data_IF_150024284143
#
_entry.id   IF_150024284143
#
_cell.length_a   1.000
_cell.length_b   1.000
_cell.length_c   1.000
_cell.angle_alpha   90.00
_cell.angle_beta   90.00
_cell.angle_gamma   90.00
#
_symmetry.space_group_name_H-M   'P 1'
#
loop_
_entity.id
_entity.type
_entity.pdbx_description
1 polymer ?
#
# COMPACT_ATOMS: atom_id res chain seq x y z
N UNK A 1 -11.76 -4.47 12.83
CA UNK A 1 -11.66 -4.63 11.39
C UNK A 1 -10.42 -4.23 11.06
N UNK A 2 -9.46 -3.14 11.23
CA UNK A 2 -7.93 -2.98 11.05
C UNK A 2 -7.15 -4.45 11.22
N UNK A 3 -7.57 -5.13 12.06
CA UNK A 3 -7.45 -6.56 12.48
C UNK A 3 -7.37 -7.69 11.47
N UNK A 4 -8.57 -7.91 10.86
CA UNK A 4 -8.97 -8.19 9.97
C UNK A 4 -8.33 -7.98 8.30
N UNK A 5 -8.23 -6.73 8.23
CA UNK A 5 -7.88 -6.16 7.47
C UNK A 5 -6.14 -6.56 7.28
N UNK A 6 -5.66 -6.43 8.31
CA UNK A 6 -4.02 -6.86 8.34
C UNK A 6 -3.81 -7.59 8.08
N UNK A 7 -4.56 -9.12 8.93
CA UNK A 7 -4.26 -10.51 8.47
C UNK A 7 -4.89 -10.54 7.02
N UNK A 8 -5.63 -10.08 6.24
CA UNK A 8 -6.27 -10.57 4.88
C UNK A 8 -4.67 -10.01 3.76
N UNK A 9 -4.18 -8.80 4.18
CA UNK A 9 -3.04 -7.83 3.62
C UNK A 9 -1.77 -8.53 3.69
N UNK A 10 -1.33 -9.85 4.82
CA UNK A 10 -0.59 -10.29 5.27
C UNK A 10 -0.82 -11.77 4.49
N UNK A 11 -1.58 -12.01 4.42
CA UNK A 11 -1.86 -13.63 3.90
C UNK A 11 -2.11 -12.77 1.90
N UNK A 12 -2.35 -12.12 1.70
CA UNK A 12 -2.67 -12.39 0.49
C UNK A 12 -1.53 -11.00 -0.35
N UNK A 13 -0.71 -10.38 0.13
CA UNK A 13 0.83 -9.62 -0.23
C UNK A 13 1.51 -10.25 -1.25
N UNK A 14 1.45 -11.75 -1.25
CA UNK A 14 2.47 -12.64 -2.03
C UNK A 14 1.75 -12.47 -3.41
N UNK A 15 0.61 -12.86 -3.32
CA UNK A 15 -0.33 -12.63 -4.20
C UNK A 15 -0.35 -11.32 -5.44
N UNK A 16 -0.14 -10.42 -4.99
CA UNK A 16 0.03 -9.24 -5.31
C UNK A 16 1.42 -8.36 -5.83
N UNK A 17 2.52 -8.93 -5.45
CA UNK A 17 3.55 -8.20 -5.13
C UNK A 17 4.21 -9.97 -5.46
N UNK A 18 5.51 -9.11 -6.62
CA UNK A 18 6.29 -10.38 -7.35
C UNK A 18 7.51 -10.68 -6.45
N UNK A 19 7.52 -11.75 -5.03
CA UNK A 19 8.62 -11.75 -4.16
C UNK A 19 10.13 -11.42 -5.19
N UNK A 20 10.53 -12.33 -6.09
CA UNK A 20 11.45 -11.91 -6.54
C UNK A 20 11.75 -10.33 -6.80
N UNK A 21 10.82 -9.49 -7.73
CA UNK A 21 11.26 -8.32 -7.45
C UNK A 21 11.08 -7.37 -6.45
N UNK A 22 10.57 -7.55 -5.66
CA UNK A 22 10.33 -7.27 -3.82
C UNK A 22 11.67 -7.60 -3.22
N UNK A 23 12.26 -8.31 -3.43
CA UNK A 23 13.63 -8.64 -3.31
C UNK A 23 14.78 -7.96 -4.07
N UNK A 24 14.71 -7.94 -5.13
CA UNK A 24 15.48 -6.93 -5.98
C UNK A 24 15.02 -5.47 -6.02
N UNK A 25 13.95 -5.12 -5.68
CA UNK A 25 13.82 -3.88 -5.25
C UNK A 25 14.30 -3.33 -3.72
N UNK A 26 14.59 -4.33 -2.74
CA UNK A 26 15.07 -4.07 -1.31
C UNK A 26 16.71 -4.01 -1.57
N UNK A 27 17.49 -5.07 -2.59
CA UNK A 27 18.75 -4.50 -2.93
C UNK A 27 19.07 -3.43 -3.53
N UNK A 28 18.33 -2.87 -4.32
CA UNK A 28 18.44 -1.63 -4.96
C UNK A 28 18.57 -0.21 -3.84
N UNK A 29 17.06 -0.44 -3.03
CA UNK A 29 16.58 0.03 -1.90
C UNK A 29 17.49 0.01 -0.97
N UNK A 30 18.79 -0.82 -0.25
CA UNK A 30 19.59 -1.12 1.08
C UNK A 30 21.14 -0.48 -0.14
N UNK A 31 21.31 -0.66 -1.53
CA UNK A 31 22.50 -0.05 -1.80
C UNK A 31 22.25 1.72 -2.02
N UNK A 32 21.14 2.05 -2.58
CA UNK A 32 20.89 3.50 -2.72
C UNK A 32 20.78 4.05 -1.40
N UNK A 33 20.75 3.09 -0.27
CA UNK A 33 20.42 4.15 1.35
C UNK A 33 22.03 4.43 1.21
N UNK A 34 23.31 2.88 1.24
CA UNK A 34 24.37 2.70 1.67
C UNK A 34 24.85 3.92 0.70
N UNK A 35 25.22 4.30 -0.38
CA UNK A 35 25.45 4.99 -1.13
C UNK A 35 25.12 6.86 -0.59
N UNK A 36 24.11 6.63 -0.49
CA UNK A 36 23.98 8.12 0.24
C UNK A 36 24.40 8.72 1.59
N UNK A 37 24.35 7.27 2.79
CA UNK A 37 25.03 7.54 3.50
C UNK A 37 26.17 8.04 3.27
N UNK A 38 26.79 7.23 2.70
CA UNK A 38 28.68 7.32 2.45
C UNK A 38 28.81 9.03 2.05
N UNK A 39 27.82 9.41 0.57
CA UNK A 39 27.79 10.42 0.04
C UNK A 39 27.68 11.80 1.22
N UNK A 40 27.02 11.63 2.41
CA UNK A 40 26.83 12.44 3.37
C UNK A 40 28.12 12.32 4.59
N UNK A 41 28.25 11.55 4.62
CA UNK A 41 29.89 10.98 5.67
C UNK A 41 30.72 11.97 4.98
N UNK A 42 30.94 11.33 3.82
CA UNK A 42 32.49 12.07 3.12
C UNK A 42 32.00 13.78 2.85
N UNK A 43 30.96 14.10 2.56
CA UNK A 43 30.24 15.52 2.90
C UNK A 43 30.68 16.20 4.08
N UNK A 44 30.20 15.35 5.26
CA UNK A 44 30.44 16.09 6.40
C UNK A 44 31.88 16.12 6.71
N UNK A 45 32.78 15.09 6.45
CA UNK A 45 33.99 15.23 6.79
C UNK A 45 34.98 16.36 6.18
N UNK A 46 34.35 16.95 4.79
CA UNK A 46 34.77 17.85 3.83
C UNK A 46 34.63 18.87 4.36
N UNK A 47 33.24 18.95 4.63
CA UNK A 47 32.75 21.21 4.75
C UNK A 47 31.55 21.29 5.54
N UNK A 48 31.61 20.02 6.70
CA UNK A 48 31.37 20.62 8.23
C UNK A 48 29.76 20.66 8.01
N UNK A 49 28.54 19.94 7.12
CA UNK A 49 27.57 20.76 6.95
C UNK A 49 26.27 20.50 7.09
N UNK A 50 26.04 19.67 8.77
CA UNK A 50 25.61 19.71 9.56
C UNK A 50 25.95 20.70 10.51
N UNK A 51 26.81 21.54 11.17
CA UNK A 51 26.66 22.42 11.56
C UNK A 51 26.44 22.04 13.48
N UNK A 52 26.35 20.52 13.63
CA UNK A 52 26.13 20.03 14.77
C UNK A 52 26.87 19.31 15.51
N UNK A 53 26.71 18.97 16.70
CA UNK A 53 27.74 17.89 17.58
C UNK A 53 27.27 16.73 16.62
N UNK A 54 28.73 15.75 16.49
CA UNK A 54 28.51 14.65 15.90
C UNK A 54 27.31 13.31 16.35
N UNK A 55 27.01 12.90 16.99
CA UNK A 55 25.66 12.56 17.15
C UNK A 55 24.99 12.25 16.67
N UNK A 56 23.91 13.66 16.68
CA UNK A 56 23.23 15.04 16.02
C UNK A 56 23.35 14.66 14.53
N UNK A 57 24.15 14.87 14.18
CA UNK A 57 24.97 14.73 12.61
C UNK A 57 25.13 13.06 12.33
N UNK A 58 24.96 12.18 12.57
CA UNK A 58 25.36 10.74 12.70
C UNK A 58 23.47 10.47 12.75
N UNK A 59 22.67 10.90 13.66
CA UNK A 59 21.59 10.40 13.50
C UNK A 59 20.60 11.04 12.06
N UNK A 60 21.00 12.53 12.29
CA UNK A 60 19.95 12.89 10.84
C UNK A 60 21.08 12.56 9.49
N UNK A 61 22.32 11.75 9.11
CA UNK A 61 22.34 11.28 8.11
C UNK A 61 21.96 9.69 8.14
N UNK A 62 21.47 9.06 9.09
CA UNK A 62 20.77 8.31 8.87
C UNK A 62 19.71 7.65 8.65
N UNK A 63 18.88 8.56 9.08
CA UNK A 63 17.43 9.22 8.95
C UNK A 63 16.84 9.20 7.21
N UNK A 64 18.17 10.57 6.84
CA UNK A 64 18.29 10.47 5.09
C UNK A 64 18.05 9.80 4.41
N UNK A 65 19.28 8.52 4.60
CA UNK A 65 19.75 7.54 4.18
C UNK A 65 18.89 6.46 4.30
N UNK A 66 17.87 6.38 5.30
CA UNK A 66 16.58 5.66 4.76
C UNK A 66 15.77 5.88 4.02
N UNK A 67 15.47 7.44 4.08
CA UNK A 67 14.85 8.14 3.45
C UNK A 67 14.93 7.83 2.08
N UNK A 68 15.71 7.69 1.26
CA UNK A 68 16.71 7.67 0.15
C UNK A 68 15.98 6.28 0.28
N UNK A 69 16.79 5.31 0.61
CA UNK A 69 16.26 3.43 0.64
C UNK A 69 14.71 4.00 0.33
N UNK A 70 14.26 3.95 1.68
CA UNK A 70 12.52 3.75 1.13
C UNK A 70 11.95 4.71 -0.15
N UNK A 71 12.39 5.75 -0.51
CA UNK A 71 11.85 6.45 -1.88
C UNK A 71 12.39 5.86 -2.93
N UNK A 72 13.76 5.24 -2.86
CA UNK A 72 13.74 4.14 -4.09
C UNK A 72 13.33 2.98 -4.42
N UNK A 73 13.02 2.30 -3.07
CA UNK A 73 11.66 1.53 -3.15
C UNK A 73 10.58 1.45 -3.54
N UNK A 74 9.99 2.73 -3.13
CA UNK A 74 8.72 3.31 -3.94
C UNK A 74 8.64 3.87 -5.36
N UNK A 75 9.96 3.81 -5.65
CA UNK A 75 10.04 3.82 -7.52
C UNK A 75 10.02 2.84 -7.95
N UNK A 76 10.26 1.25 -7.86
CA UNK A 76 10.54 0.43 -8.39
C UNK A 76 9.44 -0.55 -8.59
N UNK A 77 8.87 -0.91 -9.57
CA UNK A 77 7.31 -1.86 -9.99
C UNK A 77 7.75 -3.19 -9.23
N UNK A 78 7.18 -3.13 -8.04
CA UNK A 78 6.91 -4.70 -7.34
C UNK A 78 5.92 -5.47 -7.91
N UNK A 79 5.02 -5.01 -8.59
CA UNK A 79 3.56 -5.40 -8.38
C UNK A 79 3.79 -6.90 -9.80
N UNK A 80 2.89 -7.94 -9.46
CA UNK A 80 3.00 -9.17 -10.44
C UNK A 80 1.72 -8.32 -11.67
N UNK A 81 1.68 -9.08 -12.46
CA UNK A 81 0.85 -9.05 -13.64
C UNK A 81 -0.56 -9.46 -13.21
N UNK A 82 -1.45 -8.86 -13.91
CA UNK A 82 -2.75 -9.16 -13.26
C UNK A 82 -2.71 -10.88 -14.15
N UNK A 83 -3.52 -11.42 -13.33
CA UNK A 83 -4.14 -12.90 -13.68
C UNK A 83 -4.88 -12.73 -15.01
N UNK A 84 -4.73 -13.12 -16.65
CA UNK A 84 -5.16 -12.75 -17.58
C UNK A 84 -6.81 -13.37 -17.49
N UNK A 85 -7.07 -14.57 -16.23
CA UNK A 85 -8.51 -14.82 -16.36
C UNK A 85 -9.53 -13.72 -15.49
N UNK A 86 -8.73 -12.61 -14.56
CA UNK A 86 -9.46 -11.35 -14.31
C UNK A 86 -10.38 -9.98 -15.31
N UNK A 87 -11.20 -10.71 -15.53
CA UNK A 87 -11.57 -10.11 -16.61
C UNK A 87 -12.83 -9.67 -16.09
N UNK A 88 -13.95 -8.04 -15.93
CA UNK A 88 -14.81 -7.97 -15.76
C UNK A 88 -15.71 -7.85 -17.27
N UNK A 89 -16.95 -8.23 -17.19
CA UNK A 89 -17.81 -8.18 -18.65
C UNK A 89 -16.43 -8.72 -20.05
N UNK A 90 -16.09 -9.39 -19.61
CA UNK A 90 -14.83 -9.67 -21.11
C UNK A 90 -13.98 -8.70 -21.20
N UNK A 91 -13.67 -7.66 -20.59
CA UNK A 91 -12.69 -6.42 -20.94
C UNK A 91 -11.85 -6.96 -19.46
N UNK A 92 -10.57 -6.89 -19.69
CA UNK A 92 -9.19 -6.68 -18.72
C UNK A 92 -9.08 -5.31 -18.03
N UNK A 93 -9.89 -5.28 -16.84
CA UNK A 93 -9.57 -4.31 -16.14
C UNK A 93 -7.87 -4.18 -15.27
N UNK A 94 -7.52 -2.74 -15.34
CA UNK A 94 -6.30 -2.94 -14.58
C UNK A 94 -6.63 -2.42 -13.05
N UNK A 95 -6.36 -3.35 -12.36
CA UNK A 95 -6.19 -3.67 -10.89
C UNK A 95 -6.03 -2.23 -10.49
N UNK A 96 -5.14 -1.82 -10.82
CA UNK A 96 -4.38 -1.05 -10.28
C UNK A 96 -5.21 0.70 -9.96
N UNK A 97 -6.24 0.73 -10.79
CA UNK A 97 -6.88 1.76 -11.18
C UNK A 97 -8.57 1.56 -9.95
N UNK A 98 -8.62 0.48 -9.59
CA UNK A 98 -9.55 -0.05 -8.83
C UNK A 98 -9.95 0.60 -7.57
N UNK A 99 -9.62 2.10 -6.78
CA UNK A 99 -9.48 2.33 -5.65
C UNK A 99 -10.78 2.24 -5.08
N UNK A 100 -11.92 2.16 -5.59
CA UNK A 100 -12.75 1.85 -5.12
C UNK A 100 -13.94 1.03 -5.98
N UNK A 101 -15.11 0.38 -4.81
CA UNK A 101 -15.73 -0.46 -5.29
C UNK A 101 -16.46 -0.03 -6.73
N UNK A 102 -17.27 -0.92 -7.28
CA UNK A 102 -18.70 -0.31 -8.37
C UNK A 102 -19.63 0.28 -7.80
N UNK A 103 -19.80 1.67 -7.92
CA UNK A 103 -21.17 2.01 -7.01
C UNK A 103 -22.29 1.66 -6.99
N UNK A 104 -22.78 0.22 -7.76
CA UNK A 104 -23.14 -1.00 -7.02
C UNK A 104 -22.93 -1.78 -5.91
N UNK A 105 -21.67 -1.48 -5.77
CA UNK A 105 -21.21 -2.32 -4.73
C UNK A 105 -21.00 -1.70 -3.39
N UNK A 106 -20.68 -0.26 -3.78
CA UNK A 106 -20.03 0.62 -2.64
C UNK A 106 -20.83 0.62 -1.39
N UNK A 107 -21.85 0.27 -1.91
CA UNK A 107 -22.65 0.29 -0.15
C UNK A 107 -22.70 -1.11 0.56
N UNK A 108 -22.22 -2.57 -0.02
CA UNK A 108 -21.91 -3.03 0.76
C UNK A 108 -20.16 -3.40 1.89
N UNK A 109 -19.59 -2.42 0.88
CA UNK A 109 -18.10 -2.28 2.12
C UNK A 109 -18.02 -0.88 2.65
N UNK A 110 -19.35 -0.41 2.74
CA UNK A 110 -19.59 0.87 4.17
C UNK A 110 -19.28 -0.07 5.40
N UNK A 111 -18.93 1.56 6.52
CA UNK A 111 -18.45 1.01 7.86
C UNK A 111 -20.02 0.33 8.70
N UNK A 112 -20.63 0.79 7.90
CA UNK A 112 -22.04 -0.23 8.80
C UNK A 112 -22.42 -1.37 7.49
N UNK A 113 -22.33 -2.78 8.51
CA UNK A 113 -22.76 -4.00 7.32
C UNK A 113 -23.82 -3.84 6.84
N UNK A 114 -24.56 -4.20 5.77
CA UNK A 114 -25.49 -3.95 4.74
C UNK A 114 -25.52 -5.39 4.28
N UNK A 115 -26.84 -6.08 4.93
CA UNK A 115 -27.21 -7.32 4.04
C UNK A 115 -26.96 -8.12 2.45
N UNK A 116 -26.22 -8.41 2.08
CA UNK A 116 -25.79 -9.05 0.58
C UNK A 116 -27.08 -9.28 0.19
N UNK A 117 -27.51 -9.04 -0.84
CA UNK A 117 -29.11 -9.74 -1.58
C UNK A 117 -28.37 -10.42 -2.79
N UNK A 118 -28.84 -12.17 -2.76
CA UNK A 118 -28.75 -13.02 -3.17
C UNK A 118 -27.93 -12.62 -4.78
N UNK A 119 -28.86 -11.89 -5.41
CA UNK A 119 -28.39 -11.66 -6.89
C UNK A 119 -27.48 -10.55 -6.92
N UNK A 120 -26.59 -10.38 -5.79
CA UNK A 120 -25.27 -9.23 -5.95
C UNK A 120 -24.11 -10.18 -5.45
N UNK A 121 -24.74 -11.31 -5.06
CA UNK A 121 -23.35 -12.63 -4.57
C UNK A 121 -21.90 -12.43 -5.86
N UNK A 122 -22.35 -12.89 -6.76
CA UNK A 122 -20.93 -13.36 -8.09
C UNK A 122 -20.00 -11.53 -8.33
N UNK A 123 -21.03 -10.31 -8.27
CA UNK A 123 -20.98 -9.19 -8.67
C UNK A 123 -19.66 -8.67 -6.97
N UNK A 124 -20.28 -9.05 -6.16
CA UNK A 124 -19.62 -8.76 -4.79
C UNK A 124 -18.46 -9.47 -4.31
N UNK A 125 -18.04 -11.06 -5.20
CA UNK A 125 -17.01 -11.57 -4.78
C UNK A 125 -16.06 -11.02 -5.88
N UNK A 126 -16.36 -10.93 -7.15
CA UNK A 126 -15.77 -10.37 -7.95
C UNK A 126 -15.12 -9.03 -7.97
N UNK A 127 -15.87 -8.30 -7.40
CA UNK A 127 -15.21 -6.70 -6.76
C UNK A 127 -14.20 -6.38 -5.77
N UNK A 128 -14.76 -7.22 -4.75
CA UNK A 128 -14.05 -8.22 -3.03
C UNK A 128 -12.57 -8.24 -3.94
N UNK A 129 -12.21 -8.79 -5.03
CA UNK A 129 -10.49 -9.30 -5.23
C UNK A 129 -10.11 -8.73 -5.70
N UNK A 130 -10.92 -7.81 -7.08
CA UNK A 130 -10.23 -6.51 -7.56
C UNK A 130 -9.65 -5.65 -7.04
N UNK A 131 -10.88 -5.35 -5.64
CA UNK A 131 -10.53 -4.07 -5.01
C UNK A 131 -9.30 -4.30 -3.74
N UNK A 132 -9.51 -5.75 -3.11
CA UNK A 132 -8.11 -6.44 -2.49
C UNK A 132 -6.63 -6.52 -3.53
N UNK A 133 -7.02 -6.36 -4.35
CA UNK A 133 -5.26 -6.37 -5.17
C UNK A 133 -4.93 -4.48 -5.35
N UNK A 134 -5.97 -3.98 -5.76
CA UNK A 134 -5.77 -2.28 -5.81
C UNK A 134 -5.31 -1.98 -4.61
N UNK A 135 -5.93 -2.62 -3.23
CA UNK A 135 -5.56 -1.77 -2.26
C UNK A 135 -4.52 -2.50 -1.80
N UNK A 136 -4.07 -3.59 -1.57
CA UNK A 136 -2.68 -4.03 -1.22
C UNK A 136 -1.52 -3.67 -2.12
N UNK A 137 -1.88 -3.57 -3.47
CA UNK A 137 -0.95 -3.02 -4.64
C UNK A 137 -0.12 -1.13 -4.18
N UNK A 138 -1.19 -0.72 -3.86
CA UNK A 138 -1.65 0.93 -3.26
C UNK A 138 -1.10 1.04 -2.54
N UNK A 139 -1.25 0.01 -0.90
CA UNK A 139 -0.70 0.16 -0.02
C UNK A 139 1.01 -0.10 0.03
N UNK A 140 1.49 -1.44 -0.89
CA UNK A 140 3.02 -1.17 -1.23
C UNK A 140 3.55 -0.03 -1.61
N UNK A 141 3.18 0.71 -2.35
CA UNK A 141 3.81 2.02 -2.91
C UNK A 141 3.99 3.32 -2.17
N UNK A 142 2.44 3.31 -1.66
CA UNK A 142 2.09 4.65 -0.66
C UNK A 142 3.03 4.59 0.80
N UNK A 143 2.95 3.20 1.37
CA UNK A 143 3.83 2.99 2.15
C UNK A 143 5.00 3.30 2.81
N UNK A 144 5.84 2.84 1.63
CA UNK A 144 7.45 3.14 1.66
C UNK A 144 7.12 4.73 1.25
N UNK A 145 6.45 5.53 0.33
CA UNK A 145 6.86 6.78 0.11
C UNK A 145 6.66 7.79 0.93
N UNK A 146 5.51 7.04 2.13
CA UNK A 146 4.85 7.94 3.06
C UNK A 146 6.09 7.60 4.24
N UNK A 147 6.53 6.77 4.27
CA UNK A 147 7.78 6.41 5.17
C UNK A 147 8.44 7.17 4.81
N UNK A 148 9.45 7.48 3.57
CA UNK A 148 10.51 7.67 3.00
C UNK A 148 10.31 9.49 3.41
N UNK A 149 8.96 10.26 3.25
CA UNK A 149 8.94 11.79 3.83
C UNK A 149 8.93 11.78 5.09
N UNK A 150 8.29 11.05 5.95
CA UNK A 150 8.59 10.91 7.61
C UNK A 150 9.88 10.87 8.08
N UNK A 151 10.88 9.88 7.79
CA UNK A 151 12.46 9.66 8.07
C UNK A 151 13.11 10.82 7.54
N UNK A 152 12.79 11.30 6.48
CA UNK A 152 13.59 12.12 5.83
C UNK A 152 13.25 13.88 6.15
N UNK A 153 12.00 14.04 6.75
CA UNK A 153 11.49 14.92 7.78
C UNK A 153 12.03 15.11 9.12
N UNK A 154 12.08 13.55 9.76
CA UNK A 154 12.61 13.75 10.89
C UNK A 154 14.25 14.06 10.84
N UNK A 155 15.00 13.62 10.07
CA UNK A 155 16.46 14.07 9.63
C UNK A 155 16.50 15.69 9.60
N UNK A 156 15.82 16.08 9.25
CA UNK A 156 15.47 17.61 8.33
C UNK A 156 15.03 18.15 9.82
N UNK A 157 14.38 17.26 10.75
CA UNK A 157 14.00 18.43 12.05
C UNK A 157 15.12 18.16 13.08
N UNK A 158 16.17 16.63 12.68
CA UNK A 158 17.04 16.66 14.14
C UNK A 158 17.92 18.02 13.47
N UNK A 159 18.07 18.07 12.15
CA UNK A 159 19.26 19.37 11.62
C UNK A 159 18.93 20.50 11.90
N UNK A 160 17.48 20.98 12.04
CA UNK A 160 16.81 22.58 12.71
C UNK A 160 16.00 23.13 11.09
N UNK A 161 16.34 22.62 10.28
CA UNK A 161 15.59 23.36 8.93
C UNK A 161 14.21 22.96 8.81
N UNK A 162 13.28 21.87 9.35
CA UNK A 162 12.28 21.15 9.77
C UNK A 162 11.07 21.55 10.76
N UNK A 163 10.29 22.06 10.98
CA UNK A 163 9.75 22.27 12.10
C UNK A 163 8.70 21.35 12.65
N UNK A 164 8.28 21.31 13.65
CA UNK A 164 7.42 19.87 14.56
C UNK A 164 5.69 19.86 13.38
N UNK A 165 5.70 20.69 13.05
CA UNK A 165 4.04 21.11 11.75
C UNK A 165 4.52 20.27 10.68
N UNK A 166 6.01 19.91 9.91
CA UNK A 166 6.16 19.58 9.11
C UNK A 166 6.30 17.50 9.69
N UNK A 167 6.73 17.37 11.03
CA UNK A 167 6.48 16.14 11.33
C UNK A 167 4.99 15.32 11.47
N UNK A 168 4.38 16.66 12.20
CA UNK A 168 2.65 16.32 12.35
C UNK A 168 1.95 15.93 10.95
N UNK A 169 2.50 17.01 9.76
CA UNK A 169 1.58 16.53 8.53
C UNK A 169 2.46 15.22 8.12
N UNK A 170 3.71 15.24 8.33
CA UNK A 170 3.48 13.33 7.37
C UNK A 170 2.83 12.52 8.50
N UNK A 171 2.71 12.39 9.70
CA UNK A 171 2.42 11.67 10.56
C UNK A 171 0.90 11.35 10.10
N UNK A 172 0.19 12.57 10.19
CA UNK A 172 -0.90 12.56 10.16
C UNK A 172 -1.55 12.04 8.27
N UNK A 173 -0.67 12.26 7.31
CA UNK A 173 -0.70 11.08 5.71
C UNK A 173 -0.91 9.83 6.24
N UNK A 174 0.54 9.49 7.18
CA UNK A 174 1.03 7.89 7.55
C UNK A 174 -0.39 7.39 8.34
N UNK A 175 -1.16 8.07 9.26
CA UNK A 175 -2.16 7.63 9.86
C UNK A 175 -3.29 7.22 9.07
N UNK A 176 -3.63 8.19 7.67
CA UNK A 176 -4.26 7.68 6.50
C UNK A 176 -4.06 6.43 6.10
N UNK A 177 -2.61 5.79 6.09
CA UNK A 177 -2.65 4.88 5.61
C UNK A 177 -3.14 3.51 6.03
N UNK A 178 -4.53 3.80 7.59
CA UNK A 178 -4.42 2.82 8.40
C UNK A 178 -6.29 2.49 7.37
N UNK A 179 -6.33 3.53 7.15
CA UNK A 179 -7.90 3.57 6.28
C UNK A 179 -7.92 3.01 5.30
N UNK A 180 -6.95 2.19 4.61
CA UNK A 180 -6.33 1.49 3.39
C UNK A 180 -6.89 0.14 3.93
N UNK A 181 -6.17 -0.27 5.29
CA UNK A 181 -6.16 -1.11 5.98
C UNK A 181 -8.03 -1.86 6.41
N UNK A 182 -8.35 -0.40 7.20
CA UNK A 182 -9.99 -0.68 7.42
C UNK A 182 -10.84 -1.16 6.25
N UNK A 183 -10.57 -0.30 4.98
CA UNK A 183 -11.58 -0.65 4.11
C UNK A 183 -11.16 -2.34 3.19
N UNK A 184 -9.88 -3.27 3.38
CA UNK A 184 -9.20 -3.96 3.35
C UNK A 184 -10.40 -4.88 3.76
N UNK A 185 -10.43 -4.78 5.29
CA UNK A 185 -11.17 -5.96 6.33
C UNK A 185 -13.01 -5.34 6.23
N UNK A 186 -13.21 -4.37 5.45
CA UNK A 186 -14.57 -4.42 5.47
C UNK A 186 -14.98 -5.17 4.11
N UNK A 187 -13.97 -4.43 2.61
CA UNK A 187 -14.36 -5.56 1.17
C UNK A 187 -14.15 -7.53 1.76
N UNK A 188 -13.45 -7.67 3.26
CA UNK A 188 -13.14 -9.06 3.36
C UNK A 188 -14.57 -9.52 3.87
N UNK A 189 -14.96 -8.36 4.97
CA UNK A 189 -16.48 -8.68 5.79
C UNK A 189 -17.33 -8.95 4.55
N UNK A 190 -17.80 -8.01 3.56
CA UNK A 190 -18.31 -8.31 2.65
C UNK A 190 -18.44 -9.58 1.59
N UNK A 191 -17.19 -9.96 1.38
CA UNK A 191 -16.42 -10.87 0.58
C UNK A 191 -17.31 -12.35 1.63
N UNK A 192 -17.48 -12.19 3.00
CA UNK A 192 -17.60 -13.50 3.56
C UNK A 192 -19.16 -13.57 3.90
N UNK A 193 -19.62 -12.50 4.38
CA UNK A 193 -21.41 -12.32 4.15
C UNK A 193 -21.60 -12.88 2.58
N UNK A 194 -21.29 -12.44 1.02
CA UNK A 194 -21.53 -13.13 -0.03
C UNK A 194 -21.28 -14.71 0.26
N UNK A 195 -20.68 -14.96 0.58
CA UNK A 195 -20.15 -16.45 0.46
C UNK A 195 -20.90 -17.24 1.55
N UNK A 196 -21.29 -16.78 2.79
CA UNK A 196 -22.73 -17.06 3.09
C UNK A 196 -23.96 -17.54 2.75
N UNK A 197 -24.30 -16.83 1.72
CA UNK A 197 -25.56 -16.70 0.64
C UNK A 197 -25.37 -17.98 -0.15
N UNK A 198 -26.83 -18.72 -0.41
CA UNK A 198 -26.92 -19.77 -1.40
C UNK A 198 -26.96 -19.11 -2.72
N UNK A 199 -26.59 -19.71 -3.82
CA UNK A 199 -26.51 -19.21 -5.17
C UNK A 199 -28.16 -18.82 -5.15
N UNK A 200 -28.78 -17.90 -5.99
CA UNK A 200 -29.61 -17.59 -6.30
C UNK A 200 -30.40 -18.23 -7.62
N UNK A 201 -31.43 -18.86 -6.90
CA UNK A 201 -32.14 -20.01 -7.94
C UNK A 201 -32.63 -19.04 -9.23
N UNK A 202 -31.72 -19.07 -10.48
CA UNK A 202 -31.13 -18.53 -12.23
C UNK A 202 -30.08 -18.10 -12.64
N UNK A 203 -28.92 -18.64 -11.60
CA UNK A 203 -27.62 -18.41 -12.10
C UNK A 203 -27.21 -19.72 -12.81
N UNK A 204 -27.50 -20.84 -12.60
CA UNK A 204 -27.05 -22.40 -13.26
C UNK A 204 -27.62 -21.63 -15.23
N UNK A 205 -26.62 -21.66 -16.09
CA UNK A 205 -26.46 -21.75 -17.30
C UNK A 205 -27.27 -20.94 -18.32
N UNK A 206 -27.42 -20.23 -18.83
CA UNK A 206 -27.37 -20.25 -19.92
C UNK A 206 -26.44 -20.97 -21.02
N UNK A 207 -26.99 -21.86 -21.91
CA UNK A 207 -26.24 -21.74 -23.18
C UNK A 207 -26.34 -20.95 -23.99
N UNK A 208 -25.52 -20.40 -24.92
CA UNK A 208 -25.94 -19.46 -25.65
C UNK A 208 -25.94 -20.61 -26.88
N UNK A 209 -26.52 -20.49 -27.60
CA UNK A 209 -27.32 -21.19 -28.63
C UNK A 209 -26.71 -19.68 -29.87
#
# INVERSE_FOLDING_TARGET
MFTLGWQVFRRHVTDVLDPARVRRAARWSGSAAVVALVGMAVLEARVDWTGTAPVRSAVAMVLLALGVGLLTFACIPTWQPPDPSTTINGRQVRPSWQLAARGATQLYVQRRPVPVLPEHREIVRADAVLLRRGLIGTLARTAPLLGSGLVAVLGAFVLGPASWFHVLWFAAYTVGLSEYVVRLGRSERARLSAESLEPAPGTSARPIE
#
